data_IF_982158345150
#
_entry.id   IF_982158345150
#
_cell.length_a   1.000
_cell.length_b   1.000
_cell.length_c   1.000
_cell.angle_alpha   90.00
_cell.angle_beta   90.00
_cell.angle_gamma   90.00
#
_symmetry.space_group_name_H-M   'P 1'
#
loop_
_entity.id
_entity.type
_entity.pdbx_description
1 polymer ?
#
# COMPACT_ATOMS: atom_id res chain seq x y z
N UNK A 1 -21.46 13.70 36.36
CA UNK A 1 -20.65 12.73 35.67
C UNK A 1 -20.34 11.81 36.44
N UNK A 2 -20.87 10.55 35.95
CA UNK A 2 -20.53 9.61 36.81
C UNK A 2 -18.62 9.15 36.82
N UNK A 3 -18.56 8.96 37.32
CA UNK A 3 -16.96 8.64 37.98
C UNK A 3 -16.19 7.43 37.10
N UNK A 4 -17.06 6.38 36.30
CA UNK A 4 -16.71 5.32 35.25
C UNK A 4 -16.45 6.31 33.96
N UNK A 5 -17.51 7.02 34.11
CA UNK A 5 -17.56 7.57 32.59
C UNK A 5 -16.35 8.44 32.05
N UNK A 6 -16.03 9.30 33.38
CA UNK A 6 -15.26 10.85 33.00
C UNK A 6 -13.71 9.80 33.41
N UNK A 7 -13.42 8.72 34.10
CA UNK A 7 -12.36 8.03 33.44
C UNK A 7 -12.20 7.10 32.37
N UNK A 8 -13.20 6.64 31.83
CA UNK A 8 -13.45 6.49 30.04
C UNK A 8 -12.73 7.10 29.17
N UNK A 9 -13.20 8.02 29.47
CA UNK A 9 -13.34 9.30 28.49
C UNK A 9 -11.77 10.17 28.83
N UNK A 10 -11.15 9.90 30.00
CA UNK A 10 -9.52 10.24 29.74
C UNK A 10 -9.00 8.99 29.13
N UNK A 11 -8.91 7.76 29.29
CA UNK A 11 -8.45 6.85 28.74
C UNK A 11 -8.44 7.01 27.41
N UNK A 12 -9.56 7.02 26.98
CA UNK A 12 -9.77 6.99 25.38
C UNK A 12 -9.30 8.08 24.85
N UNK A 13 -9.07 9.91 25.23
CA UNK A 13 -8.63 10.79 24.94
C UNK A 13 -7.21 10.82 24.97
N UNK A 14 -6.42 9.96 25.61
CA UNK A 14 -4.84 9.62 25.82
C UNK A 14 -4.76 8.38 24.75
N UNK A 15 -5.58 7.45 24.55
CA UNK A 15 -5.18 6.90 23.68
C UNK A 15 -5.12 7.70 22.24
N UNK A 16 -6.35 8.14 22.37
CA UNK A 16 -6.36 8.77 20.66
C UNK A 16 -5.24 9.99 20.81
N UNK A 17 -4.77 10.61 21.55
CA UNK A 17 -3.48 11.58 21.36
C UNK A 17 -2.40 10.76 20.79
N UNK A 18 -1.95 9.10 21.44
CA UNK A 18 -1.09 8.58 21.55
C UNK A 18 -1.22 8.19 19.77
N UNK A 19 -2.35 7.99 19.19
CA UNK A 19 -3.00 7.47 17.97
C UNK A 19 -2.15 8.58 17.12
N UNK A 20 -2.64 9.64 17.37
CA UNK A 20 -2.62 10.98 16.39
C UNK A 20 -0.99 11.41 16.38
N UNK A 21 0.08 11.55 17.48
CA UNK A 21 1.43 11.94 17.41
C UNK A 21 1.86 10.18 16.28
N UNK A 22 1.62 9.56 16.60
CA UNK A 22 1.75 8.16 15.85
C UNK A 22 1.46 8.63 14.61
N UNK A 23 0.40 7.94 14.38
CA UNK A 23 -0.15 8.90 12.75
C UNK A 23 0.65 10.18 12.20
N UNK A 24 1.00 10.79 13.16
CA UNK A 24 1.61 12.20 12.33
C UNK A 24 3.09 11.71 12.00
N UNK A 25 3.77 11.26 13.11
CA UNK A 25 5.10 10.30 12.94
C UNK A 25 5.32 9.62 11.64
N UNK A 26 4.10 8.92 11.22
CA UNK A 26 3.90 8.26 10.50
C UNK A 26 3.72 8.75 9.14
N UNK A 27 2.97 10.14 8.97
CA UNK A 27 3.02 10.74 7.50
C UNK A 27 4.32 11.78 7.39
N UNK A 28 5.18 12.15 8.11
CA UNK A 28 5.84 12.96 8.02
C UNK A 28 7.33 11.82 7.73
N UNK A 29 7.80 11.37 8.60
CA UNK A 29 8.91 9.94 8.48
C UNK A 29 8.39 8.91 7.50
N UNK A 30 7.10 8.53 7.16
CA UNK A 30 7.35 7.89 5.80
C UNK A 30 7.94 7.60 4.95
N UNK A 31 8.23 6.65 4.47
CA UNK A 31 9.48 6.76 3.34
C UNK A 31 8.72 6.80 1.67
N UNK A 32 7.73 5.97 2.18
CA UNK A 32 6.76 5.43 0.92
C UNK A 32 5.37 6.34 0.58
N UNK A 33 5.27 7.04 -0.32
CA UNK A 33 3.37 7.73 -0.39
C UNK A 33 2.65 6.73 0.24
N UNK A 34 2.79 5.31 0.02
CA UNK A 34 1.67 4.56 0.59
C UNK A 34 1.73 4.40 2.18
N UNK A 35 3.03 4.74 2.58
CA UNK A 35 3.12 4.86 4.02
C UNK A 35 2.36 6.20 4.71
N UNK A 36 2.69 7.33 4.16
CA UNK A 36 2.20 8.37 4.19
C UNK A 36 0.67 8.80 4.26
N UNK A 37 0.25 8.17 3.05
CA UNK A 37 -1.27 7.84 3.20
C UNK A 37 -2.21 7.35 3.68
N UNK A 38 -1.25 5.78 4.42
CA UNK A 38 -2.11 5.21 5.77
C UNK A 38 -1.69 6.04 6.81
N UNK A 39 -1.03 6.57 6.96
CA UNK A 39 -0.83 7.46 8.48
C UNK A 39 -2.05 8.96 8.25
N UNK A 40 -2.13 9.52 7.46
CA UNK A 40 -3.37 9.73 7.09
C UNK A 40 -4.71 9.27 7.76
N UNK A 41 -4.65 8.25 6.83
CA UNK A 41 -6.43 7.37 6.97
C UNK A 41 -6.25 7.44 8.56
N UNK A 42 -5.17 6.96 8.94
CA UNK A 42 -5.58 6.93 10.86
C UNK A 42 -5.41 8.27 11.30
N UNK A 43 -4.76 8.53 11.16
CA UNK A 43 -5.12 10.42 11.49
C UNK A 43 -6.34 10.73 11.02
N UNK A 44 -7.43 10.90 9.98
CA UNK A 44 -8.64 10.80 10.30
C UNK A 44 -9.19 9.65 10.80
N UNK A 45 -8.93 8.66 11.10
CA UNK A 45 -10.06 8.11 11.98
C UNK A 45 -9.47 8.45 13.55
N UNK A 46 -8.44 8.60 13.79
CA UNK A 46 -8.74 9.25 15.42
C UNK A 46 -8.88 10.65 15.76
N UNK A 47 -9.14 11.27 14.40
CA UNK A 47 -10.25 12.80 14.53
C UNK A 47 -11.26 12.52 14.87
N UNK A 48 -11.84 11.56 13.72
CA UNK A 48 -13.06 11.28 14.14
C UNK A 48 -13.81 10.33 15.43
N UNK A 49 -12.87 9.10 16.05
CA UNK A 49 -12.70 9.08 17.20
C UNK A 49 -12.71 10.18 18.39
N UNK A 50 -12.30 10.95 18.29
CA UNK A 50 -11.92 12.11 18.89
C UNK A 50 -13.86 12.60 19.17
N UNK A 51 -13.77 13.12 18.00
CA UNK A 51 -15.20 13.50 17.66
C UNK A 51 -16.77 12.63 18.40
N UNK A 52 -16.34 11.13 18.15
CA UNK A 52 -17.18 10.45 18.64
C UNK A 52 -16.93 10.70 20.48
N UNK A 53 -16.19 10.72 20.68
CA UNK A 53 -15.76 10.73 22.22
C UNK A 53 -16.58 12.15 22.85
N UNK A 54 -16.20 13.35 22.35
CA UNK A 54 -16.97 14.36 22.29
C UNK A 54 -18.12 14.17 22.46
N UNK A 55 -18.85 14.00 21.42
CA UNK A 55 -19.85 13.38 21.41
C UNK A 55 -21.02 12.88 22.70
N UNK A 56 -20.70 11.70 23.04
CA UNK A 56 -20.48 10.72 23.74
C UNK A 56 -20.72 11.67 25.90
N UNK A 57 -19.93 12.06 25.71
CA UNK A 57 -19.36 12.98 26.71
C UNK A 57 -20.47 13.84 27.27
N UNK A 58 -20.33 14.87 25.87
CA UNK A 58 -21.65 16.16 25.53
C UNK A 58 -22.91 15.46 25.49
N UNK A 59 -23.25 14.82 25.69
CA UNK A 59 -24.73 13.77 25.04
C UNK A 59 -25.51 14.63 23.66
N UNK A 60 -24.43 14.90 23.02
CA UNK A 60 -25.21 15.02 21.64
C UNK A 60 -24.67 14.70 20.35
N UNK A 61 -25.42 15.12 19.12
CA UNK A 61 -24.66 13.96 18.27
C UNK A 61 -24.56 15.09 16.84
N UNK A 62 -24.55 16.44 17.26
CA UNK A 62 -24.49 17.33 16.18
C UNK A 62 -23.24 17.03 14.97
N UNK A 63 -21.91 16.38 15.55
CA UNK A 63 -21.27 15.88 15.05
C UNK A 63 -21.17 15.16 13.84
N UNK A 64 -22.19 14.29 13.91
CA UNK A 64 -22.17 12.86 13.27
C UNK A 64 -22.04 12.90 12.26
N UNK A 65 -22.30 14.00 11.31
CA UNK A 65 -22.21 13.94 9.74
C UNK A 65 -20.88 14.13 9.46
N UNK A 66 -20.30 15.00 10.58
CA UNK A 66 -18.38 15.08 10.07
C UNK A 66 -17.65 14.24 10.09
N UNK A 67 -18.40 12.79 11.36
CA UNK A 67 -17.99 11.57 11.55
C UNK A 67 -18.10 11.24 10.30
N UNK A 68 -18.91 10.58 10.39
CA UNK A 68 -19.88 9.84 8.63
C UNK A 68 -18.76 10.33 7.66
N UNK A 69 -18.42 11.73 7.02
CA UNK A 69 -18.05 12.04 6.05
C UNK A 69 -16.42 11.64 6.34
N UNK A 70 -16.26 11.86 7.37
CA UNK A 70 -14.59 11.64 7.17
C UNK A 70 -14.30 10.25 7.18
N UNK A 71 -14.84 8.78 8.02
CA UNK A 71 -15.15 7.62 7.80
C UNK A 71 -15.56 7.10 6.09
N UNK A 72 -16.51 8.04 5.40
CA UNK A 72 -15.90 7.87 3.92
C UNK A 72 -14.72 8.46 3.55
N UNK A 73 -14.35 9.48 3.34
CA UNK A 73 -13.29 9.83 2.90
C UNK A 73 -12.02 8.77 2.88
N UNK A 74 -12.06 8.44 4.33
CA UNK A 74 -11.01 7.37 4.88
C UNK A 74 -10.89 6.51 4.01
N UNK A 75 -12.23 5.69 3.86
CA UNK A 75 -12.17 4.45 3.34
C UNK A 75 -12.39 4.89 2.21
N UNK A 76 -12.33 5.96 1.48
CA UNK A 76 -12.59 5.97 0.12
C UNK A 76 -10.87 5.96 -0.61
N UNK A 77 -10.08 6.56 0.09
CA UNK A 77 -8.72 7.31 0.28
C UNK A 77 -7.95 6.29 -0.36
N UNK A 78 -7.79 4.69 0.76
CA UNK A 78 -7.60 4.37 1.00
C UNK A 78 -7.95 2.67 0.34
N UNK A 79 -9.06 2.55 -0.14
CA UNK A 79 -9.58 1.62 -1.89
C UNK A 79 -8.37 2.43 -2.63
N UNK A 80 -8.90 4.01 -3.00
CA UNK A 80 -8.19 3.97 -4.78
C UNK A 80 -6.65 3.91 -4.39
N UNK A 81 -5.84 4.16 -3.38
CA UNK A 81 -4.61 4.12 -3.30
C UNK A 81 -4.15 2.62 -3.14
N UNK A 82 -4.59 1.23 -3.14
CA UNK A 82 -5.04 0.19 -2.64
C UNK A 82 -4.92 -0.28 -4.29
N UNK A 83 -6.08 0.13 -5.24
CA UNK A 83 -5.97 0.06 -6.69
C UNK A 83 -4.27 0.66 -7.04
N UNK A 84 -4.11 1.96 -6.96
CA UNK A 84 -2.85 2.13 -7.63
C UNK A 84 -1.45 1.46 -7.32
N UNK A 85 -1.69 0.96 -6.55
CA UNK A 85 -0.48 -0.30 -6.46
C UNK A 85 -0.58 -1.02 -7.04
N UNK A 86 -1.47 -1.84 -7.21
CA UNK A 86 -1.54 -3.40 -7.87
C UNK A 86 -0.93 -2.96 -9.40
N UNK A 87 -1.64 -1.53 -9.79
CA UNK A 87 -1.66 -1.44 -11.07
C UNK A 87 0.13 -1.35 -11.68
N UNK A 88 0.74 -0.75 -10.69
CA UNK A 88 2.41 -0.70 -11.06
C UNK A 88 3.13 -2.06 -10.89
N UNK A 89 2.83 -3.04 -10.52
CA UNK A 89 3.74 -4.40 -10.70
C UNK A 89 3.93 -4.27 -12.08
N UNK A 90 5.15 -4.52 -12.54
CA UNK A 90 5.57 -5.16 -13.67
C UNK A 90 5.61 -6.42 -14.17
N UNK A 91 4.50 -6.98 -14.69
CA UNK A 91 4.15 -8.17 -15.55
C UNK A 91 5.57 -8.58 -16.54
N UNK A 92 6.59 -7.67 -16.73
CA UNK A 92 7.39 -7.99 -17.51
C UNK A 92 8.26 -9.04 -16.77
N UNK A 93 8.36 -8.93 -15.28
CA UNK A 93 8.93 -10.00 -14.66
C UNK A 93 8.86 -11.14 -15.05
N UNK A 94 8.05 -11.65 -15.62
CA UNK A 94 7.73 -13.42 -15.89
C UNK A 94 7.83 -13.33 -17.35
N UNK A 95 7.94 -12.62 -18.34
CA UNK A 95 8.14 -12.57 -19.70
C UNK A 95 9.76 -12.39 -19.86
N UNK A 96 10.37 -12.23 -19.47
CA UNK A 96 11.76 -12.25 -18.90
C UNK A 96 12.75 -13.49 -18.35
N UNK A 97 11.94 -14.26 -17.38
CA UNK A 97 12.26 -15.58 -17.13
C UNK A 97 11.54 -16.71 -18.46
N UNK A 98 10.67 -16.30 -19.39
CA UNK A 98 10.17 -17.01 -20.04
C UNK A 98 10.67 -17.08 -21.94
N UNK A 99 11.10 -15.88 -21.96
CA UNK A 99 12.04 -15.60 -22.99
C UNK A 99 13.51 -16.16 -23.13
N UNK A 100 13.95 -16.41 -22.05
CA UNK A 100 15.41 -16.80 -21.76
C UNK A 100 15.22 -18.67 -22.00
N UNK A 101 14.05 -18.63 -22.09
CA UNK A 101 13.81 -20.51 -22.62
C UNK A 101 14.55 -20.30 -24.01
N UNK A 102 15.92 -21.49 -24.56
CA UNK A 102 16.44 -21.27 -25.63
C UNK A 102 15.62 -21.48 -27.12
N UNK A 103 15.32 -20.99 -27.79
CA UNK A 103 14.42 -20.82 -28.80
C UNK A 103 15.61 -22.26 -29.82
N UNK A 104 14.59 -23.49 -29.68
CA UNK A 104 15.07 -24.35 -30.64
C UNK A 104 15.19 -24.39 -32.27
N UNK A 105 14.67 -22.97 -32.50
CA UNK A 105 14.96 -22.60 -33.93
C UNK A 105 16.41 -22.03 -33.93
N UNK A 106 16.76 -21.24 -33.15
CA UNK A 106 18.16 -20.49 -32.52
C UNK A 106 19.88 -21.71 -33.19
N UNK A 107 19.01 -23.03 -33.00
CA UNK A 107 20.20 -24.40 -32.77
C UNK A 107 20.22 -24.50 -34.44
N UNK A 108 19.68 -24.17 -35.36
CA UNK A 108 19.56 -24.44 -36.68
C UNK A 108 20.49 -23.55 -37.45
N UNK A 109 20.76 -22.13 -37.24
CA UNK A 109 21.45 -21.41 -37.80
C UNK A 109 22.80 -21.30 -37.04
N UNK A 110 23.29 -22.10 -36.67
CA UNK A 110 24.95 -23.03 -36.31
C UNK A 110 25.49 -22.91 -37.49
N UNK A 111 26.60 -21.73 -38.06
CA UNK A 111 27.52 -22.16 -38.92
C UNK A 111 27.76 -23.66 -39.18
N UNK A 112 27.28 -24.20 -40.28
CA UNK A 112 27.51 -25.51 -40.97
C UNK A 112 29.07 -25.31 -40.92
N UNK A 113 30.17 -25.13 -40.39
CA UNK A 113 31.42 -25.49 -40.71
C UNK A 113 31.46 -26.05 -42.21
N UNK A 114 31.78 -25.80 -43.08
CA UNK A 114 32.15 -26.67 -44.05
C UNK A 114 33.02 -27.89 -43.69
N UNK A 115 32.56 -28.47 -43.57
CA UNK A 115 33.41 -30.17 -43.49
C UNK A 115 34.49 -30.22 -44.63
N UNK A 116 35.61 -30.06 -43.69
CA UNK A 116 36.96 -29.69 -44.85
C UNK A 116 36.65 -30.45 -46.32
N UNK A 117 36.88 -30.32 -47.51
CA UNK A 117 37.19 -30.53 -48.22
C UNK A 117 38.10 -31.48 -48.39
N UNK A 118 37.93 -32.57 -48.59
CA UNK A 118 39.54 -33.53 -47.70
C UNK A 118 39.91 -33.44 -49.51
N UNK A 119 41.18 -32.85 -49.67
CA UNK A 119 41.88 -33.07 -50.85
C UNK A 119 42.54 -33.88 -50.02
N UNK A 120 42.00 -35.35 -50.49
CA UNK A 120 42.96 -36.30 -50.23
C UNK A 120 43.25 -36.77 -52.14
N UNK A 121 43.97 -36.06 -52.60
CA UNK A 121 44.98 -37.08 -53.07
C UNK A 121 44.73 -38.09 -53.68
N UNK A 122 44.47 -38.12 -55.28
CA UNK A 122 45.77 -38.65 -55.97
C UNK A 122 46.36 -39.48 -55.99
N UNK A 123 46.33 -40.68 -56.26
CA UNK A 123 47.07 -41.97 -56.37
C UNK A 123 45.83 -42.62 -57.56
#
# INVERSE_FOLDING_TARGET
>A
MSTPLFVAAVVAGLLLAVGAVGAIFRIVRGPSLLDRAIGSDVLLVVLSGALVLEMAVNRHTNTIVLVVLASMVGFVGSVTLARFVEDNRPDHAQEAGAQMRPDPSTADHAPRTPSAVKEESRG
#
